data_IF_642023977146
#
_entry.id   IF_642023977146
#
_cell.length_a   1.000
_cell.length_b   1.000
_cell.length_c   1.000
_cell.angle_alpha   90.00
_cell.angle_beta   90.00
_cell.angle_gamma   90.00
#
_symmetry.space_group_name_H-M   'P 1'
#
loop_
_entity.id
_entity.type
_entity.pdbx_description
1 polymer ?
#
# COMPACT_ATOMS: atom_id res chain seq x y z
N UNK A 1 7.92 -26.00 -33.19
CA UNK A 1 8.73 -25.53 -33.40
C UNK A 1 8.90 -24.42 -32.23
N UNK A 2 9.18 -24.77 -31.09
CA UNK A 2 10.40 -24.73 -30.06
C UNK A 2 11.30 -23.10 -30.05
N UNK A 3 11.08 -22.76 -28.56
CA UNK A 3 11.99 -23.80 -27.42
C UNK A 3 11.13 -22.78 -26.24
N UNK A 4 11.21 -24.44 -25.24
CA UNK A 4 11.43 -24.00 -23.94
C UNK A 4 12.44 -24.02 -23.73
N UNK A 5 12.21 -22.44 -22.93
CA UNK A 5 12.66 -22.00 -21.92
C UNK A 5 12.98 -22.22 -20.78
N UNK A 6 13.28 -23.21 -19.91
CA UNK A 6 13.52 -23.84 -18.85
C UNK A 6 14.58 -22.89 -17.97
N UNK A 7 13.82 -21.39 -17.67
CA UNK A 7 13.88 -20.56 -16.41
C UNK A 7 12.76 -21.22 -15.08
N UNK A 8 13.42 -21.63 -14.10
CA UNK A 8 12.81 -21.88 -13.00
C UNK A 8 11.90 -20.63 -13.12
N UNK A 9 10.80 -20.27 -13.76
CA UNK A 9 9.60 -19.75 -13.21
C UNK A 9 9.40 -19.91 -11.54
N UNK A 10 9.92 -19.15 -10.77
CA UNK A 10 9.24 -18.90 -9.49
C UNK A 10 8.09 -18.45 -9.81
N UNK A 11 7.20 -19.27 -9.52
CA UNK A 11 5.89 -18.58 -9.25
C UNK A 11 5.16 -17.27 -8.82
N UNK A 12 5.47 -16.56 -9.11
CA UNK A 12 5.29 -14.85 -8.31
C UNK A 12 4.15 -14.72 -7.68
N UNK A 13 3.93 -15.44 -6.52
CA UNK A 13 2.76 -15.14 -5.83
C UNK A 13 2.54 -13.59 -5.95
N UNK A 14 1.35 -13.24 -6.00
CA UNK A 14 0.70 -11.64 -6.46
C UNK A 14 -0.77 -11.60 -5.06
N UNK A 15 -0.93 -13.19 -5.17
CA UNK A 15 -2.27 -13.05 -3.62
C UNK A 15 -2.65 -11.85 -2.67
N UNK A 16 -1.39 -12.01 -2.03
CA UNK A 16 -1.30 -10.56 -1.50
C UNK A 16 -1.92 -9.34 -1.50
N UNK A 17 -1.68 -8.76 -2.58
CA UNK A 17 -1.94 -8.34 -3.59
C UNK A 17 -3.91 -8.07 -4.03
N UNK A 18 -4.54 -9.03 -4.02
CA UNK A 18 -6.02 -9.13 -3.96
C UNK A 18 -6.54 -7.82 -3.47
N UNK A 19 -6.66 -7.43 -1.99
CA UNK A 19 -7.14 -7.35 -1.41
C UNK A 19 -7.08 -4.90 -2.04
N UNK A 20 -5.71 -4.87 -1.88
CA UNK A 20 -5.33 -3.89 -2.57
C UNK A 20 -5.66 -3.26 -3.55
N UNK A 21 -5.56 -4.08 -4.51
CA UNK A 21 -6.20 -3.25 -6.24
C UNK A 21 -7.37 -3.66 -6.26
N UNK A 22 -8.12 -5.02 -5.81
CA UNK A 22 -9.54 -4.82 -5.65
C UNK A 22 -9.90 -3.04 -5.11
N UNK A 23 -9.93 -2.95 -3.99
CA UNK A 23 -9.98 -1.75 -3.13
C UNK A 23 -9.83 -0.44 -4.08
N UNK A 24 -8.44 -0.43 -4.42
CA UNK A 24 -8.04 0.44 -5.73
C UNK A 24 -9.02 1.02 -7.11
N UNK A 25 -9.50 -0.40 -7.66
CA UNK A 25 -10.11 -0.42 -8.85
C UNK A 25 -11.58 0.23 -8.20
N UNK A 26 -11.85 0.08 -7.03
CA UNK A 26 -13.27 0.18 -6.46
C UNK A 26 -13.40 2.14 -6.50
N UNK A 27 -12.22 2.53 -5.78
CA UNK A 27 -12.21 3.87 -5.71
C UNK A 27 -11.78 4.49 -6.39
N UNK A 28 -10.74 4.14 -7.46
CA UNK A 28 -10.84 4.75 -8.53
C UNK A 28 -12.25 5.11 -9.70
N UNK A 29 -12.65 4.02 -9.88
CA UNK A 29 -14.55 4.01 -10.55
C UNK A 29 -15.18 4.89 -9.58
N UNK A 30 -15.41 5.22 -8.35
CA UNK A 30 -16.60 5.25 -7.36
C UNK A 30 -15.78 7.18 -7.76
N UNK A 31 -14.06 7.62 -7.38
CA UNK A 31 -13.99 9.06 -7.84
C UNK A 31 -13.92 9.37 -8.71
N UNK A 32 -14.08 8.69 -10.00
CA UNK A 32 -14.33 8.56 -11.56
C UNK A 32 -15.94 8.48 -11.90
N UNK A 33 -16.85 8.36 -10.83
CA UNK A 33 -18.17 9.13 -11.43
C UNK A 33 -18.69 10.25 -10.54
N UNK A 34 -17.99 10.72 -8.81
CA UNK A 34 -17.82 12.30 -8.40
C UNK A 34 -17.25 12.69 -9.60
N UNK A 35 -16.20 12.61 -10.20
CA UNK A 35 -15.65 13.88 -11.19
C UNK A 35 -16.80 13.95 -12.28
N UNK A 36 -17.35 12.81 -12.86
CA UNK A 36 -18.33 12.83 -13.89
C UNK A 36 -19.49 13.85 -13.39
N UNK A 37 -19.97 13.77 -12.57
CA UNK A 37 -21.17 15.09 -11.88
C UNK A 37 -20.39 15.96 -11.65
N UNK A 38 -19.26 16.57 -11.66
CA UNK A 38 -18.40 17.79 -11.56
C UNK A 38 -18.55 18.06 -12.96
N UNK A 39 -18.19 17.28 -13.99
CA UNK A 39 -18.19 17.74 -15.25
C UNK A 39 -19.73 17.93 -16.19
N UNK A 40 -20.64 16.58 -15.78
CA UNK A 40 -21.81 17.12 -16.09
C UNK A 40 -22.82 18.51 -16.57
N UNK A 41 -22.16 18.96 -15.36
CA UNK A 41 -22.96 20.83 -15.33
C UNK A 41 -22.42 21.73 -15.78
N UNK A 42 -20.76 21.49 -16.18
CA UNK A 42 -20.00 22.46 -16.97
C UNK A 42 -20.86 22.60 -18.50
N UNK A 43 -21.64 23.78 -18.85
CA UNK A 43 -21.47 24.47 -20.64
C UNK A 43 -19.95 24.46 -20.68
N UNK A 44 -19.89 24.32 -22.25
CA UNK A 44 -18.90 24.45 -22.71
C UNK A 44 -17.42 26.11 -22.38
N UNK A 45 -18.15 26.84 -22.13
CA UNK A 45 -17.65 27.78 -21.59
C UNK A 45 -17.02 28.18 -20.01
N UNK A 46 -17.41 27.28 -19.18
CA UNK A 46 -17.37 27.38 -18.11
C UNK A 46 -17.10 26.15 -16.83
N UNK A 47 -15.99 25.82 -16.98
CA UNK A 47 -15.85 24.15 -15.96
C UNK A 47 -15.96 25.04 -14.32
N UNK A 48 -17.02 24.63 -13.95
CA UNK A 48 -17.73 25.60 -13.09
C UNK A 48 -16.25 24.84 -11.56
N UNK A 49 -15.47 26.04 -11.74
CA UNK A 49 -14.15 25.87 -10.55
C UNK A 49 -14.34 25.90 -8.91
N UNK A 50 -15.86 26.18 -8.61
CA UNK A 50 -16.46 26.29 -7.51
C UNK A 50 -16.82 24.83 -7.27
N UNK A 51 -17.35 23.73 -8.50
CA UNK A 51 -17.93 22.86 -8.25
C UNK A 51 -16.87 21.09 -7.76
N UNK A 52 -15.70 21.52 -8.65
CA UNK A 52 -14.18 21.19 -8.31
C UNK A 52 -13.96 21.45 -7.31
N UNK A 53 -13.87 22.58 -6.13
CA UNK A 53 -13.66 23.00 -4.86
C UNK A 53 -14.46 22.26 -3.84
N UNK A 54 -15.86 21.62 -3.88
CA UNK A 54 -16.45 21.19 -3.43
C UNK A 54 -16.65 19.65 -3.58
N UNK A 55 -15.93 19.57 -4.60
CA UNK A 55 -15.84 17.79 -4.25
C UNK A 55 -15.08 17.28 -3.34
N UNK A 56 -15.64 16.14 -2.85
CA UNK A 56 -15.68 14.98 -1.54
C UNK A 56 -15.80 13.77 -1.88
N UNK A 57 -14.89 12.92 -1.33
CA UNK A 57 -15.14 11.31 -1.75
C UNK A 57 -14.76 10.93 -0.06
N UNK A 58 -15.45 9.92 0.42
CA UNK A 58 -15.07 9.60 1.70
C UNK A 58 -14.51 10.84 2.97
N UNK A 59 -15.30 11.81 2.99
CA UNK A 59 -14.63 13.54 3.28
C UNK A 59 -13.88 13.36 3.24
N UNK A 60 -13.08 13.19 2.20
CA UNK A 60 -11.75 14.06 1.85
C UNK A 60 -12.33 14.63 0.67
N UNK A 61 -10.87 16.03 0.31
CA UNK A 61 -11.04 16.46 -1.03
C UNK A 61 -9.60 15.53 -2.16
N UNK A 62 -9.14 16.25 -3.26
CA UNK A 62 -8.52 15.66 -3.83
C UNK A 62 -7.31 15.27 -3.43
N UNK A 63 -7.14 15.87 -2.52
CA UNK A 63 -6.03 16.00 -2.36
C UNK A 63 -5.81 14.76 -1.10
N UNK A 64 -7.22 14.15 -0.48
CA UNK A 64 -6.65 13.62 0.53
C UNK A 64 -6.80 11.79 -0.54
N UNK A 65 -7.67 12.19 -1.88
CA UNK A 65 -7.86 10.71 -2.66
C UNK A 65 -6.28 10.48 -3.75
N UNK A 66 -5.29 12.02 -3.58
CA UNK A 66 -4.70 11.70 -3.81
C UNK A 66 -3.19 10.74 -3.53
N UNK A 67 -3.45 11.31 -1.65
CA UNK A 67 -2.43 10.28 -0.50
C UNK A 67 -3.27 8.81 -0.92
N UNK A 68 -4.32 8.70 -0.64
CA UNK A 68 -5.18 7.01 -0.97
C UNK A 68 -4.61 6.35 -1.99
N UNK A 69 -4.12 7.02 -3.09
CA UNK A 69 -3.73 6.12 -4.40
C UNK A 69 -1.67 6.58 -4.22
N UNK A 70 -1.85 7.25 -3.29
CA UNK A 70 -0.18 7.11 -2.81
C UNK A 70 -0.20 5.84 -2.45
N UNK A 71 -1.03 5.11 -1.11
CA UNK A 71 -1.04 4.41 -0.41
C UNK A 71 -0.95 3.18 -1.16
N UNK A 72 -1.95 3.00 -2.05
CA UNK A 72 -2.31 1.85 -2.91
C UNK A 72 -0.89 1.73 -3.77
N UNK A 73 -0.16 2.72 -4.54
CA UNK A 73 1.25 2.29 -4.80
C UNK A 73 2.09 1.97 -4.08
N UNK A 74 2.25 2.81 -3.33
CA UNK A 74 3.61 1.61 -2.40
C UNK A 74 3.03 0.50 -1.81
N UNK A 75 2.00 0.09 -1.32
CA UNK A 75 1.69 -1.18 -1.48
C UNK A 75 2.35 -2.26 -2.63
N UNK A 76 1.56 -1.41 -3.69
CA UNK A 76 2.00 -2.76 -5.12
C UNK A 76 3.45 -2.39 -5.06
N UNK A 77 4.18 -1.47 -5.14
CA UNK A 77 5.57 -1.12 -5.29
C UNK A 77 6.45 -2.06 -3.88
N UNK A 78 5.96 -2.31 -2.74
CA UNK A 78 6.28 -3.16 -2.12
C UNK A 78 6.42 -5.04 -2.16
N UNK A 79 5.26 -5.31 -2.69
CA UNK A 79 5.21 -6.04 -3.19
C UNK A 79 5.85 -6.65 -4.37
N UNK A 80 5.98 -5.49 -5.08
CA UNK A 80 6.76 -6.02 -6.59
C UNK A 80 8.31 -6.21 -5.95
N UNK A 81 8.63 -5.37 -5.21
CA UNK A 81 9.95 -5.35 -4.49
C UNK A 81 10.39 -6.68 -3.81
N UNK A 82 9.59 -7.38 -3.03
CA UNK A 82 9.38 -8.40 -2.37
C UNK A 82 9.50 -9.53 -3.65
N UNK A 83 8.77 -9.77 -4.58
CA UNK A 83 8.57 -10.55 -5.71
C UNK A 83 10.08 -10.28 -6.47
N UNK A 84 10.45 -9.20 -6.68
CA UNK A 84 11.93 -9.02 -7.48
C UNK A 84 13.27 -9.66 -6.56
N UNK A 85 12.64 -9.72 -5.10
CA UNK A 85 13.94 -10.55 -4.47
C UNK A 85 14.13 -11.72 -4.67
N UNK A 86 13.19 -12.72 -4.21
CA UNK A 86 12.63 -14.33 -4.54
C UNK A 86 13.26 -14.11 -5.86
N UNK A 87 13.15 -13.67 -7.24
CA UNK A 87 13.48 -13.66 -8.48
C UNK A 87 15.09 -13.53 -8.46
N UNK A 88 15.68 -13.04 -7.79
CA UNK A 88 17.15 -12.25 -8.30
C UNK A 88 18.34 -12.62 -7.16
N UNK A 89 19.18 -12.89 -7.87
CA UNK A 89 20.87 -12.72 -6.78
C UNK A 89 20.48 -11.44 -6.30
N UNK A 90 20.99 -11.49 -4.81
CA UNK A 90 21.22 -10.28 -3.93
C UNK A 90 22.28 -9.59 -3.97
N UNK A 91 21.93 -7.87 -3.82
CA UNK A 91 23.60 -7.44 -3.68
C UNK A 91 22.77 -6.51 -2.37
N UNK A 92 24.10 -6.15 -1.67
CA UNK A 92 23.95 -5.04 -0.72
C UNK A 92 23.40 -3.56 -0.40
N UNK A 93 23.51 -3.10 -1.62
CA UNK A 93 22.94 -2.58 -2.39
C UNK A 93 21.50 -2.81 -2.68
N UNK A 94 21.36 -3.49 -3.26
CA UNK A 94 19.34 -3.76 -3.67
C UNK A 94 19.00 -3.74 -2.24
N UNK A 95 19.48 -4.83 -1.34
CA UNK A 95 18.78 -4.91 0.45
C UNK A 95 18.77 -3.56 1.05
N UNK A 96 19.55 -2.56 0.91
CA UNK A 96 19.26 -1.39 1.70
C UNK A 96 18.25 -0.93 0.98
N UNK A 97 18.27 -0.37 -0.50
CA UNK A 97 17.21 -0.09 -0.85
C UNK A 97 16.08 -0.23 -0.86
N UNK A 98 15.82 -1.94 -0.85
CA UNK A 98 14.41 -2.34 -0.37
C UNK A 98 14.09 -1.79 1.42
N UNK A 99 15.00 -2.22 2.16
CA UNK A 99 14.89 -1.24 3.60
C UNK A 99 14.24 0.00 3.63
N UNK A 100 14.68 0.84 3.30
CA UNK A 100 14.50 2.24 3.08
C UNK A 100 13.04 2.26 2.24
N UNK A 101 12.33 2.14 1.04
CA UNK A 101 11.27 1.33 0.48
C UNK A 101 10.24 1.24 1.84
N UNK A 102 10.45 -0.08 2.76
CA UNK A 102 9.88 -0.52 3.58
C UNK A 102 9.28 0.59 4.24
N UNK A 103 10.28 1.17 4.59
CA UNK A 103 10.05 2.28 6.06
C UNK A 103 9.17 3.32 4.93
N UNK A 104 9.47 3.90 4.36
CA UNK A 104 8.76 5.13 3.42
C UNK A 104 7.30 4.48 3.12
N UNK A 105 7.08 3.00 2.74
CA UNK A 105 6.46 2.82 2.57
C UNK A 105 5.30 2.11 3.79
N UNK A 106 6.01 2.06 4.79
CA UNK A 106 5.04 1.82 6.29
C UNK A 106 4.94 3.65 6.69
N UNK A 107 5.76 4.61 6.81
CA UNK A 107 5.11 5.54 7.39
C UNK A 107 3.94 6.26 6.96
N UNK A 108 3.96 5.72 4.77
CA UNK A 108 3.08 6.68 4.41
C UNK A 108 0.99 5.89 4.38
N UNK A 109 1.45 4.07 5.07
CA UNK A 109 0.45 3.49 5.32
C UNK A 109 -0.19 3.90 6.56
N UNK A 110 0.64 3.75 7.47
CA UNK A 110 0.19 4.31 9.10
C UNK A 110 -0.55 5.53 9.15
N UNK A 111 0.43 6.95 8.61
CA UNK A 111 -0.29 7.97 8.23
C UNK A 111 -1.65 7.82 7.54
N UNK A 112 -1.54 7.40 6.78
CA UNK A 112 -3.19 7.45 6.17
C UNK A 112 -3.99 6.43 6.83
N UNK A 113 -3.35 5.16 7.53
CA UNK A 113 -4.11 4.79 8.68
C UNK A 113 -4.41 5.00 9.50
N UNK A 114 -4.34 6.00 10.23
CA UNK A 114 -4.54 6.98 11.57
C UNK A 114 -5.72 8.27 10.62
N UNK A 115 -5.71 8.62 9.74
CA UNK A 115 -6.64 9.45 8.72
C UNK A 115 -7.73 8.89 8.60
N UNK A 116 -7.69 7.34 8.46
CA UNK A 116 -8.77 6.47 8.51
C UNK A 116 -9.67 6.01 9.51
N UNK A 117 -8.93 5.89 10.69
CA UNK A 117 -9.28 5.46 11.61
C UNK A 117 -9.93 7.28 12.65
N UNK A 118 -9.07 8.13 12.65
CA UNK A 118 -10.08 9.44 12.94
C UNK A 118 -11.55 10.02 12.24
N UNK A 119 -11.48 9.13 11.14
CA UNK A 119 -12.92 9.66 10.03
C UNK A 119 -14.01 8.35 10.92
N UNK A 120 -13.43 7.46 11.11
CA UNK A 120 -14.29 6.00 11.70
C UNK A 120 -15.10 6.98 13.14
N UNK A 121 -14.11 7.25 13.68
CA UNK A 121 -14.28 8.10 14.92
C UNK A 121 -15.25 9.32 14.86
N UNK A 122 -15.03 10.01 13.61
CA UNK A 122 -15.99 11.04 13.69
C UNK A 122 -17.56 10.74 13.09
N UNK A 123 -17.62 9.87 12.49
CA UNK A 123 -18.93 9.16 11.82
C UNK A 123 -19.50 8.73 13.47
N UNK A 124 -18.84 7.68 14.24
CA UNK A 124 -19.16 6.92 15.29
C UNK A 124 -20.23 7.94 16.18
N UNK A 125 -18.99 9.05 16.59
CA UNK A 125 -19.29 10.25 17.30
C UNK A 125 -20.76 10.94 16.54
N UNK A 126 -21.47 11.01 15.62
CA UNK A 126 -22.61 11.85 14.50
C UNK A 126 -23.61 11.27 14.83
N UNK A 127 -23.61 9.90 15.54
CA UNK A 127 -25.13 9.12 15.59
C UNK A 127 -25.19 8.18 15.04
N UNK A 128 -25.37 6.44 15.28
CA UNK A 128 -25.82 5.39 14.18
C UNK A 128 -26.21 5.88 12.81
N UNK A 129 -25.50 5.43 11.63
CA UNK A 129 -25.95 6.11 10.06
C UNK A 129 -27.09 5.41 9.81
N UNK A 130 -27.78 7.05 10.21
CA UNK A 130 -29.64 6.96 9.68
C UNK A 130 -30.06 6.93 8.14
N UNK A 131 -28.86 7.46 7.19
CA UNK A 131 -29.35 7.55 6.01
C UNK A 131 -28.44 5.99 5.15
N UNK A 132 -28.86 5.59 4.16
CA UNK A 132 -28.38 4.37 3.26
C UNK A 132 -26.93 5.14 2.54
N UNK A 133 -26.70 6.37 2.38
CA UNK A 133 -25.10 7.12 2.03
C UNK A 133 -24.46 7.12 3.34
N UNK A 134 -24.31 7.19 4.22
CA UNK A 134 -24.09 6.89 5.80
C UNK A 134 -23.64 5.27 6.24
N UNK A 135 -24.41 4.58 5.58
CA UNK A 135 -24.09 4.08 5.34
C UNK A 135 -22.82 3.19 4.47
N UNK A 136 -23.25 3.43 3.41
CA UNK A 136 -22.57 2.93 1.98
C UNK A 136 -20.85 3.49 2.51
N UNK A 137 -21.16 4.94 3.16
CA UNK A 137 -19.81 5.98 3.17
C UNK A 137 -18.70 4.99 4.27
N UNK A 138 -19.69 4.25 5.38
CA UNK A 138 -18.79 3.85 6.34
C UNK A 138 -18.32 2.76 5.51
N UNK A 139 -19.12 2.08 5.02
CA UNK A 139 -18.21 0.47 4.64
C UNK A 139 -17.00 1.34 3.50
N UNK A 140 -17.02 2.24 2.35
CA UNK A 140 -16.12 2.69 1.81
C UNK A 140 -14.88 2.82 2.90
N UNK A 141 -15.22 3.30 4.03
CA UNK A 141 -13.56 3.64 5.22
C UNK A 141 -13.27 2.68 5.74
N UNK A 142 -14.20 1.58 5.82
CA UNK A 142 -13.82 0.16 5.99
C UNK A 142 -12.90 -0.57 5.45
N UNK A 143 -13.48 -0.36 3.89
CA UNK A 143 -13.23 -1.06 2.90
C UNK A 143 -11.67 -0.91 2.71
N UNK A 144 -11.48 0.77 2.69
CA UNK A 144 -10.19 1.20 2.56
C UNK A 144 -8.89 0.90 3.81
N UNK A 145 -9.59 0.68 5.31
CA UNK A 145 -8.85 0.69 6.32
C UNK A 145 -7.98 -0.93 6.23
N UNK A 146 -9.26 -1.90 5.50
CA UNK A 146 -8.79 -3.41 5.54
C UNK A 146 -8.05 -3.69 4.38
N UNK A 147 -7.67 -2.53 3.24
CA UNK A 147 -6.61 -2.42 2.44
C UNK A 147 -5.23 -1.68 2.72
N UNK A 148 -5.40 -0.68 3.79
CA UNK A 148 -4.17 -0.34 4.36
C UNK A 148 -3.41 -1.04 5.04
N UNK A 149 -4.38 -1.82 6.01
CA UNK A 149 -3.99 -2.75 7.25
C UNK A 149 -3.08 -3.85 6.02
N UNK A 150 -3.46 -4.22 5.12
CA UNK A 150 -3.28 -5.26 4.10
C UNK A 150 -2.18 -5.02 3.88
N UNK A 151 -1.77 -3.56 3.11
CA UNK A 151 -0.43 -2.96 2.42
C UNK A 151 0.83 -3.06 4.02
N UNK A 152 0.14 -2.74 5.05
CA UNK A 152 0.66 -2.85 6.69
C UNK A 152 1.39 -4.12 6.49
N UNK A 153 0.69 -5.34 6.47
CA UNK A 153 1.05 -7.20 6.34
C UNK A 153 2.09 -7.00 5.01
N UNK A 154 2.18 -6.56 4.37
CA UNK A 154 2.79 -6.69 2.67
C UNK A 154 4.14 -6.37 3.31
N UNK A 155 4.14 -4.63 3.83
CA UNK A 155 5.49 -4.29 4.71
C UNK A 155 6.39 -5.17 5.35
N UNK A 156 5.91 -6.18 6.64
CA UNK A 156 5.68 -6.89 7.31
C UNK A 156 7.00 -8.31 6.43
N UNK A 157 6.01 -8.58 5.81
CA UNK A 157 6.62 -9.78 4.83
C UNK A 157 7.75 -9.67 4.24
N UNK A 158 7.91 -8.72 3.09
CA UNK A 158 9.09 -7.78 2.62
C UNK A 158 10.28 -7.48 3.89
N UNK A 159 10.13 -7.38 4.81
CA UNK A 159 11.01 -7.04 6.08
C UNK A 159 11.49 -8.45 6.52
N UNK A 160 10.51 -8.98 6.88
CA UNK A 160 11.02 -10.28 7.70
C UNK A 160 11.71 -11.16 6.14
N UNK A 161 11.20 -11.32 4.96
CA UNK A 161 12.31 -11.66 3.82
C UNK A 161 13.32 -11.57 3.68
N UNK A 162 13.37 -9.98 4.05
CA UNK A 162 15.11 -9.61 3.98
C UNK A 162 15.80 -9.88 5.02
N UNK A 163 15.28 -10.08 6.64
CA UNK A 163 15.82 -10.83 7.52
C UNK A 163 16.33 -11.99 7.36
N UNK A 164 15.60 -12.86 6.88
CA UNK A 164 16.20 -14.11 6.39
C UNK A 164 17.09 -14.28 5.72
N UNK A 165 17.34 -13.41 4.49
CA UNK A 165 18.36 -13.41 3.37
C UNK A 165 19.74 -12.88 4.07
N UNK A 166 19.30 -12.14 5.23
CA UNK A 166 20.49 -11.32 6.12
C UNK A 166 20.93 -12.51 7.00
N UNK A 167 19.99 -13.15 7.55
CA UNK A 167 21.06 -14.07 8.43
C UNK A 167 21.83 -15.59 7.62
N UNK A 168 20.90 -15.66 6.57
CA UNK A 168 21.49 -16.96 5.91
C UNK A 168 23.20 -16.42 5.02
N UNK A 169 23.11 -14.94 5.03
CA UNK A 169 24.48 -14.65 4.32
C UNK A 169 25.16 -14.41 6.14
N UNK A 170 24.84 -14.62 7.06
CA UNK A 170 25.75 -14.07 8.22
C UNK A 170 26.26 -15.92 8.80
N UNK A 171 25.13 -16.91 8.66
CA UNK A 171 26.00 -18.38 8.92
C UNK A 171 26.45 -19.00 7.83
N UNK A 172 26.77 -18.45 6.72
CA UNK A 172 27.37 -18.90 5.40
C UNK A 172 29.21 -18.09 5.76
N UNK A 173 28.67 -17.27 6.32
CA UNK A 173 30.47 -16.52 6.95
C UNK A 173 30.82 -17.02 8.22
N UNK A 174 30.21 -17.08 9.48
CA UNK A 174 30.72 -18.42 10.38
C UNK A 174 31.44 -19.27 10.14
N UNK A 175 30.99 -20.03 8.70
CA UNK A 175 31.85 -21.11 8.72
C UNK A 175 33.17 -21.28 8.08
N UNK A 176 33.48 -19.81 8.21
CA UNK A 176 34.78 -19.65 6.81
C UNK A 176 35.59 -19.09 8.10
N UNK A 177 35.20 -18.53 9.86
CA UNK A 177 35.92 -17.99 11.01
C UNK A 177 35.51 -18.27 12.07
N UNK A 178 36.64 -18.78 12.36
CA UNK A 178 36.34 -18.38 14.06
C UNK A 178 36.24 -17.31 14.86
N UNK A 179 35.39 -16.88 16.07
CA UNK A 179 36.24 -16.02 17.16
C UNK A 179 35.21 -14.43 16.49
N UNK A 180 34.73 -14.06 17.41
CA UNK A 180 34.44 -12.48 17.60
C UNK A 180 32.77 -12.28 17.57
N UNK A 181 32.33 -12.51 18.67
CA UNK A 181 30.87 -12.14 19.27
C UNK A 181 30.83 -10.47 18.91
N UNK A 182 30.12 -9.47 18.61
CA UNK A 182 29.64 -8.62 18.78
C UNK A 182 28.16 -8.63 18.19
N UNK A 183 27.23 -7.96 19.10
CA UNK A 183 26.02 -8.06 19.33
C UNK A 183 25.88 -6.48 18.28
N UNK A 184 24.49 -6.37 17.26
CA UNK A 184 24.35 -5.13 16.94
C UNK A 184 22.70 -5.29 17.07
N UNK A 185 22.58 -4.00 17.74
CA UNK A 185 21.28 -3.41 18.25
C UNK A 185 20.31 -3.42 17.41
N UNK A 186 18.70 -3.80 17.70
CA UNK A 186 18.08 -4.21 17.44
C UNK A 186 17.35 -2.34 16.78
N UNK A 187 16.83 -2.43 15.57
CA UNK A 187 15.81 -1.27 15.27
C UNK A 187 14.77 -1.90 14.59
N UNK A 188 13.68 -2.40 15.07
CA UNK A 188 12.34 -2.10 14.68
C UNK A 188 11.25 -1.82 16.06
N UNK A 189 11.32 -0.59 16.93
CA UNK A 189 9.61 -0.71 17.47
C UNK A 189 9.03 0.30 16.68
#
# INVERSE_FOLDING_TARGET
MLMKTAGAATDVDFSSLHIPLQRCGEACKEFGQELAKCCARSNSDRTSFRDWAKMKYMGNDIDGFRQQLASYKSTIIVALADASLRASSITTKTLEDHKELIRNATDDLEAHLESINEKLAAIIKRTVPTSDTDVAELRRIQNERASTEKGLQICRQLSDHIKEIQLNHAGRGTDSLGMGAESVDIIVE
#
